data_IF_755866956950
#
_entry.id   IF_755866956950
#
_cell.length_a   1.000
_cell.length_b   1.000
_cell.length_c   1.000
_cell.angle_alpha   90.00
_cell.angle_beta   90.00
_cell.angle_gamma   90.00
#
_symmetry.space_group_name_H-M   'P 1'
#
loop_
_entity.id
_entity.type
_entity.pdbx_description
1 polymer ?
#
# COMPACT_ATOMS: atom_id res chain seq x y z
N UNK A 1 -5.58 -24.62 23.22
CA UNK A 1 -4.75 -24.19 22.20
C UNK A 1 -4.72 -22.70 21.44
N UNK A 2 -2.99 -22.33 21.36
CA UNK A 2 -3.05 -20.97 21.27
C UNK A 2 -3.18 -20.26 19.38
N UNK A 3 -4.09 -19.62 19.12
CA UNK A 3 -3.90 -18.99 17.82
C UNK A 3 -3.00 -18.05 17.24
N UNK A 4 -2.21 -19.03 16.11
CA UNK A 4 -1.01 -18.96 15.55
C UNK A 4 -1.73 -17.60 14.34
N UNK A 5 -0.63 -16.86 14.64
CA UNK A 5 -0.86 -15.30 13.32
C UNK A 5 -0.17 -16.38 11.88
N UNK A 6 -1.28 -16.44 10.84
CA UNK A 6 -0.81 -17.05 9.35
C UNK A 6 1.04 -16.02 8.89
N UNK A 7 1.05 -14.59 9.61
CA UNK A 7 1.56 -13.78 8.90
C UNK A 7 2.88 -13.08 9.94
N UNK A 8 3.01 -13.50 10.35
CA UNK A 8 3.90 -13.51 11.80
C UNK A 8 4.00 -14.66 12.59
N UNK A 9 4.94 -14.59 12.92
CA UNK A 9 5.27 -15.34 14.53
C UNK A 9 4.92 -15.82 15.28
N UNK A 10 3.81 -14.84 15.50
CA UNK A 10 2.58 -14.67 16.87
C UNK A 10 1.43 -15.34 17.42
N UNK A 11 1.97 -15.65 18.45
CA UNK A 11 0.54 -16.47 18.79
C UNK A 11 -0.07 -15.90 20.25
N UNK A 12 -1.71 -15.31 19.92
CA UNK A 12 -2.77 -15.44 20.48
C UNK A 12 -3.31 -16.01 21.62
N UNK A 13 -3.79 -15.31 22.29
CA UNK A 13 -4.67 -16.62 23.27
C UNK A 13 -6.15 -16.49 23.21
N UNK A 14 -6.42 -15.71 21.91
CA UNK A 14 -7.58 -15.82 21.60
C UNK A 14 -7.94 -15.31 20.48
N UNK A 15 -9.20 -15.93 19.65
CA UNK A 15 -9.29 -15.95 18.26
C UNK A 15 -9.61 -14.43 17.67
N UNK A 16 -10.54 -13.71 18.81
CA UNK A 16 -10.31 -12.33 18.51
C UNK A 16 -9.73 -11.37 18.51
N UNK A 17 -8.92 -11.46 19.48
CA UNK A 17 -7.36 -11.17 19.88
C UNK A 17 -6.61 -11.39 18.27
N UNK A 18 -6.81 -12.57 18.02
CA UNK A 18 -6.09 -13.01 16.34
C UNK A 18 -6.60 -11.84 15.18
N UNK A 19 -8.02 -12.06 15.30
CA UNK A 19 -8.60 -10.91 14.31
C UNK A 19 -8.21 -9.19 14.95
N UNK A 20 -8.13 -8.92 15.69
CA UNK A 20 -7.85 -7.63 15.53
C UNK A 20 -6.25 -7.10 15.23
N UNK A 21 -5.49 -8.00 15.77
CA UNK A 21 -3.71 -8.32 15.61
C UNK A 21 -3.90 -7.94 13.99
N UNK A 22 -4.54 -8.88 13.45
CA UNK A 22 -4.52 -9.19 11.45
C UNK A 22 -5.91 -7.41 11.44
N UNK A 23 -5.56 -6.75 11.95
CA UNK A 23 -6.50 -5.35 11.25
C UNK A 23 -5.40 -4.21 11.33
N UNK A 24 -4.84 -4.53 12.63
CA UNK A 24 -3.76 -3.77 12.58
C UNK A 24 -2.36 -3.80 12.42
N UNK A 25 -1.14 -4.97 13.02
CA UNK A 25 -0.61 -5.11 13.16
C UNK A 25 0.14 -6.21 11.97
N UNK A 26 -0.79 -7.09 11.86
CA UNK A 26 -0.30 -8.06 10.34
C UNK A 26 -1.01 -7.22 9.07
N UNK A 27 -2.26 -6.64 9.34
CA UNK A 27 -2.62 -5.05 8.28
C UNK A 27 -1.84 -4.20 7.93
N UNK A 28 -0.81 -4.11 8.49
CA UNK A 28 -0.05 -2.65 8.42
C UNK A 28 1.51 -3.14 7.64
N UNK A 29 1.80 -4.62 7.98
CA UNK A 29 3.13 -5.14 7.55
C UNK A 29 3.33 -6.03 6.01
N UNK A 30 4.72 -5.01 5.78
CA UNK A 30 5.02 -5.73 4.58
C UNK A 30 5.50 -7.68 4.74
N UNK A 31 4.33 -8.47 4.08
CA UNK A 31 5.15 -9.77 4.36
C UNK A 31 6.35 -10.27 3.84
N UNK A 32 6.48 -9.38 2.44
CA UNK A 32 7.99 -9.75 1.44
C UNK A 32 8.83 -9.37 2.43
N UNK A 33 9.25 -7.65 3.26
CA UNK A 33 10.57 -7.08 3.94
C UNK A 33 10.01 -6.66 5.08
N UNK A 34 9.11 -7.56 5.92
CA UNK A 34 8.52 -7.51 7.07
C UNK A 34 8.51 -5.86 7.65
N UNK A 35 8.64 -4.75 6.76
CA UNK A 35 8.28 -3.92 7.61
C UNK A 35 6.68 -3.16 7.72
N UNK A 36 7.05 -2.49 8.93
CA UNK A 36 5.37 -1.95 8.93
C UNK A 36 5.40 -0.20 8.76
N UNK A 37 3.78 -0.24 8.48
CA UNK A 37 3.47 0.72 8.21
C UNK A 37 2.73 1.63 9.21
N UNK A 38 2.61 2.70 9.18
CA UNK A 38 1.28 3.33 9.86
C UNK A 38 -0.26 3.24 9.10
N UNK A 39 -0.22 3.05 8.35
CA UNK A 39 -1.69 3.00 7.27
C UNK A 39 -1.57 1.85 6.25
N UNK A 40 -2.82 1.35 5.81
CA UNK A 40 -3.01 0.25 5.01
C UNK A 40 -2.35 0.73 3.56
N UNK A 41 -2.35 2.01 3.50
CA UNK A 41 -2.27 2.97 2.18
C UNK A 41 -0.83 2.47 1.97
N UNK A 42 -0.31 3.00 3.13
CA UNK A 42 1.06 3.27 3.21
C UNK A 42 2.02 1.72 2.99
N UNK A 43 1.16 0.56 3.22
CA UNK A 43 1.84 -0.49 2.50
C UNK A 43 1.46 -0.97 1.21
N UNK A 44 0.03 -0.86 1.32
CA UNK A 44 -0.59 -0.93 -0.71
C UNK A 44 0.53 -0.07 -1.28
N UNK A 45 1.24 1.12 -0.92
CA UNK A 45 1.95 2.38 -1.72
C UNK A 45 3.24 1.00 -2.29
N UNK A 46 3.69 0.84 -0.79
CA UNK A 46 4.80 -0.20 -0.49
C UNK A 46 5.23 -1.06 -1.44
N UNK A 47 3.87 -2.33 -1.12
CA UNK A 47 3.83 -3.32 -1.98
C UNK A 47 4.05 -3.11 -3.30
N UNK A 48 3.31 -2.15 -3.51
CA UNK A 48 3.09 -1.65 -5.27
C UNK A 48 4.34 -1.35 -5.60
N UNK A 49 4.92 -0.36 -5.21
CA UNK A 49 6.13 0.79 -5.58
C UNK A 49 7.45 -0.61 -5.66
N UNK A 50 7.69 -1.13 -4.44
CA UNK A 50 8.59 -2.14 -4.44
C UNK A 50 8.76 -3.76 -4.17
N UNK A 51 7.33 -3.88 -4.16
CA UNK A 51 7.25 -5.89 -4.33
C UNK A 51 6.50 -6.13 -5.42
N UNK A 52 5.87 -5.09 -6.15
CA UNK A 52 4.80 -5.38 -7.45
C UNK A 52 5.50 -4.75 -8.48
N UNK A 53 6.87 -4.41 -8.66
CA UNK A 53 7.84 -4.40 -10.22
C UNK A 53 7.20 -5.77 -10.73
N UNK A 54 6.45 -5.43 -11.70
CA UNK A 54 5.68 -6.35 -13.08
C UNK A 54 7.57 -6.21 -13.60
N UNK A 55 8.30 -7.44 -13.49
CA UNK A 55 8.88 -8.05 -14.21
C UNK A 55 9.14 -7.99 -15.85
N UNK A 56 8.45 -7.09 -16.32
CA UNK A 56 8.15 -6.98 -17.28
C UNK A 56 7.80 -5.51 -17.70
N UNK A 57 8.57 -4.20 -17.25
CA UNK A 57 8.52 -3.30 -17.57
C UNK A 57 9.51 -2.77 -18.60
N UNK A 58 9.39 -2.48 -19.94
CA UNK A 58 9.61 -2.52 -20.28
C UNK A 58 11.35 -1.48 -20.76
N UNK A 59 12.43 -1.51 -20.90
CA UNK A 59 13.62 -0.73 -20.95
C UNK A 59 13.08 0.70 -21.10
N UNK A 60 13.86 1.74 -20.51
CA UNK A 60 14.10 2.80 -20.59
C UNK A 60 13.66 4.18 -21.33
N UNK A 61 12.80 5.11 -20.91
CA UNK A 61 12.46 6.43 -22.08
C UNK A 61 11.37 6.83 -21.17
N UNK A 62 10.27 6.47 -20.92
CA UNK A 62 8.93 7.56 -20.58
C UNK A 62 8.10 6.29 -20.45
N UNK A 63 8.14 7.05 -18.48
CA UNK A 63 7.10 6.59 -17.85
C UNK A 63 5.86 7.83 -18.31
N UNK A 64 5.71 7.61 -18.84
CA UNK A 64 3.99 8.59 -18.97
C UNK A 64 3.08 8.35 -18.45
N UNK A 65 2.30 9.48 -17.92
CA UNK A 65 0.93 9.70 -17.50
C UNK A 65 -0.27 9.58 -18.96
N UNK A 66 -1.25 8.59 -18.53
CA UNK A 66 -2.33 8.76 -19.39
C UNK A 66 -3.08 9.74 -19.29
N UNK A 67 -3.13 10.61 -18.21
CA UNK A 67 -4.62 11.01 -17.93
C UNK A 67 -3.94 12.51 -17.84
N UNK A 68 -2.97 12.66 -17.64
CA UNK A 68 -2.09 14.20 -17.71
C UNK A 68 -1.26 14.15 -18.66
N UNK A 69 -0.44 14.78 -19.50
CA UNK A 69 0.64 14.07 -20.34
C UNK A 69 2.13 14.56 -19.51
N UNK A 70 2.25 14.27 -18.33
CA UNK A 70 3.02 14.23 -17.24
C UNK A 70 4.31 12.75 -17.62
N UNK A 71 5.50 13.39 -18.21
CA UNK A 71 6.51 12.34 -18.17
C UNK A 71 7.09 12.01 -16.83
N UNK A 72 7.67 10.97 -16.54
CA UNK A 72 8.40 10.50 -15.51
C UNK A 72 9.82 9.77 -15.83
N UNK A 73 10.77 9.89 -15.34
CA UNK A 73 12.35 9.29 -15.32
C UNK A 73 11.90 8.07 -14.03
N UNK A 74 11.04 7.46 -13.56
CA UNK A 74 11.08 6.06 -13.13
C UNK A 74 9.15 5.85 -13.21
N UNK A 75 8.97 4.39 -12.93
CA UNK A 75 8.12 3.92 -12.99
C UNK A 75 7.18 4.10 -11.62
N UNK A 76 8.25 4.12 -10.56
CA UNK A 76 8.20 4.55 -9.04
C UNK A 76 7.48 6.12 -8.76
N UNK A 77 8.16 6.86 -9.79
CA UNK A 77 7.63 8.31 -10.28
C UNK A 77 6.26 8.79 -10.44
N UNK A 78 5.66 7.78 -11.88
CA UNK A 78 4.59 7.55 -12.58
C UNK A 78 3.60 7.20 -11.46
N UNK A 79 3.55 6.24 -10.72
CA UNK A 79 3.22 5.89 -9.87
C UNK A 79 2.65 7.06 -8.78
N UNK A 80 3.35 7.06 -8.35
CA UNK A 80 3.03 8.07 -7.06
C UNK A 80 2.43 9.40 -7.88
N UNK A 81 2.79 10.00 -9.20
CA UNK A 81 2.03 11.22 -9.81
C UNK A 81 0.55 10.36 -10.10
N UNK A 82 0.63 9.13 -10.29
CA UNK A 82 -1.18 8.59 -10.87
C UNK A 82 -1.82 8.81 -9.04
N UNK A 83 -1.12 8.48 -8.30
CA UNK A 83 -2.15 7.79 -6.85
C UNK A 83 -2.54 9.34 -6.40
N UNK A 84 -1.84 10.65 -6.47
CA UNK A 84 -1.64 11.79 -6.25
C UNK A 84 -2.78 12.62 -6.77
N UNK A 85 -2.69 12.46 -7.73
CA UNK A 85 -2.87 13.64 -9.33
C UNK A 85 -4.12 13.09 -9.89
N UNK A 86 -3.96 11.49 -9.84
CA UNK A 86 -5.42 10.90 -10.79
C UNK A 86 -5.96 9.56 -9.88
N UNK A 87 -5.76 9.89 -8.25
CA UNK A 87 -6.41 8.29 -8.06
C UNK A 87 -7.82 9.51 -7.28
N UNK A 88 -8.85 9.10 -8.36
CA UNK A 88 -10.20 9.47 -7.42
C UNK A 88 -10.57 8.81 -6.14
N UNK A 89 -9.98 7.74 -5.71
CA UNK A 89 -10.28 7.15 -4.89
C UNK A 89 -9.16 7.76 -3.17
N UNK A 90 -8.41 8.73 -3.28
CA UNK A 90 -7.92 9.31 -2.23
C UNK A 90 -8.39 10.74 -2.45
N UNK A 91 -8.81 11.15 -3.69
CA UNK A 91 -9.58 12.70 -3.62
C UNK A 91 -10.78 12.22 -2.63
N UNK A 92 -11.83 10.86 -2.92
CA UNK A 92 -12.65 10.97 -2.36
C UNK A 92 -12.53 10.76 -0.55
N UNK A 93 -11.48 10.39 -0.60
CA UNK A 93 -10.51 9.95 1.62
C UNK A 93 -10.33 11.67 2.06
N UNK A 94 -9.82 12.57 0.95
CA UNK A 94 -9.33 13.73 1.72
C UNK A 94 -10.61 14.49 1.45
N UNK A 95 -11.61 14.52 0.73
CA UNK A 95 -13.22 14.99 1.00
C UNK A 95 -13.95 14.56 2.23
N UNK A 96 -13.64 13.80 2.36
CA UNK A 96 -14.60 13.17 3.43
C UNK A 96 -14.04 13.30 4.99
N UNK A 97 -12.92 13.56 5.06
CA UNK A 97 -11.75 14.04 6.28
C UNK A 97 -11.97 15.56 6.60
N UNK A 98 -12.12 16.71 5.16
CA UNK A 98 -12.57 18.02 5.58
C UNK A 98 -13.98 17.81 5.60
N UNK A 99 -14.93 17.41 6.07
CA UNK A 99 -16.54 17.59 5.67
C UNK A 99 -16.20 17.19 7.58
N UNK A 100 -15.60 16.99 8.32
CA UNK A 100 -16.15 16.78 9.71
C UNK A 100 -15.13 17.75 10.81
N UNK A 101 -15.00 18.66 10.27
CA UNK A 101 -14.71 20.19 11.16
C UNK A 101 -15.43 21.06 11.05
#
# INVERSE_FOLDING_TARGET
AAFKCDKCDRALATAAILKMHMRSLCGTRCIKCLKVFKTQLALKQHRLLYHNSSANAPALGEFECKECEARFKSERNLLRHKLHEHNPSVAAAVAAAAARA
#
